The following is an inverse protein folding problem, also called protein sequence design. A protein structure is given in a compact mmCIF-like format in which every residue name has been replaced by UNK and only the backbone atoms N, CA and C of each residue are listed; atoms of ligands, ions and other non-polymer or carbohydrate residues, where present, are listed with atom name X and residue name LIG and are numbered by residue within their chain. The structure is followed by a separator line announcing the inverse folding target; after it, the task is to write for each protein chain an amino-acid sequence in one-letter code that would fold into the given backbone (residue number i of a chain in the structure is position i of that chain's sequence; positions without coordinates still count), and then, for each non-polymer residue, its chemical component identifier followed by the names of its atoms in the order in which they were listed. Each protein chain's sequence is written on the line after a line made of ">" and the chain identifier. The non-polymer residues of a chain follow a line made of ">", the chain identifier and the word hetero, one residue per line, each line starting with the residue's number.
data_IF_526987412153
#
_entry.id   IF_526987412153
#
_cell.length_a   1.000
_cell.length_b   1.000
_cell.length_c   1.000
_cell.angle_alpha   90.00
_cell.angle_beta   90.00
_cell.angle_gamma   90.00
#
_symmetry.space_group_name_H-M   'P 1'
#
loop_
_entity.id
_entity.type
_entity.pdbx_description
1 polymer ?
#
# COMPACT_ATOMS: atom_id res chain seq x y z
N UNK A 1 -24.89 14.94 -15.56
CA UNK A 1 -25.31 14.53 -14.18
C UNK A 1 -24.15 14.31 -13.30
N UNK A 2 -23.83 14.81 -12.36
CA UNK A 2 -22.80 14.24 -11.43
C UNK A 2 -23.26 13.27 -10.76
N UNK A 3 -22.61 12.15 -9.96
CA UNK A 3 -22.83 11.10 -9.47
C UNK A 3 -22.98 11.60 -8.17
N UNK A 4 -23.87 11.28 -7.42
CA UNK A 4 -24.43 11.63 -6.16
C UNK A 4 -23.82 10.70 -5.31
N UNK A 5 -23.00 10.95 -3.79
CA UNK A 5 -22.48 10.73 -3.19
C UNK A 5 -22.56 9.13 -2.47
N UNK A 6 -24.12 8.67 -2.68
CA UNK A 6 -24.70 7.37 -3.12
C UNK A 6 -24.54 6.53 -3.60
N UNK A 7 -24.64 6.89 -4.85
CA UNK A 7 -23.72 6.05 -6.19
C UNK A 7 -22.16 5.91 -6.12
N UNK A 8 -21.51 6.67 -5.21
CA UNK A 8 -19.95 6.95 -5.08
C UNK A 8 -20.08 5.61 -4.36
N UNK A 9 -20.29 5.83 -2.90
CA UNK A 9 -20.65 4.48 -1.97
C UNK A 9 -21.05 3.25 -2.12
N UNK A 10 -21.44 2.84 -3.31
CA UNK A 10 -22.46 1.61 -4.31
C UNK A 10 -21.01 1.16 -4.91
N UNK A 11 -20.30 1.87 -5.75
CA UNK A 11 -19.08 1.64 -6.53
C UNK A 11 -18.41 1.54 -5.48
N UNK A 12 -17.81 1.71 -4.31
CA UNK A 12 -16.88 1.75 -3.20
C UNK A 12 -16.88 0.15 -2.81
N UNK A 13 -18.29 0.01 -2.47
CA UNK A 13 -18.90 -1.38 -1.87
C UNK A 13 -18.89 -2.46 -3.16
N UNK A 14 -19.12 -2.08 -4.47
CA UNK A 14 -18.94 -3.01 -5.38
C UNK A 14 -17.57 -3.45 -5.94
N UNK A 15 -16.62 -2.26 -5.67
CA UNK A 15 -15.12 -2.53 -5.63
C UNK A 15 -14.43 -3.08 -4.45
N UNK A 16 -15.03 -3.09 -3.30
CA UNK A 16 -14.34 -4.03 -2.02
C UNK A 16 -14.91 -5.51 -2.07
N UNK A 17 -16.23 -5.87 -2.82
CA UNK A 17 -16.47 -6.92 -3.23
C UNK A 17 -14.75 -7.55 -4.53
N UNK A 18 -14.52 -6.52 -4.75
CA UNK A 18 -13.41 -6.85 -5.52
C UNK A 18 -11.62 -6.90 -4.85
N UNK A 19 -11.61 -5.85 -3.83
CA UNK A 19 -10.31 -5.86 -3.23
C UNK A 19 -10.20 -7.00 -2.04
N UNK A 20 -11.23 -7.62 -1.91
CA UNK A 20 -11.21 -8.99 -1.39
C UNK A 20 -10.23 -9.55 -2.35
N UNK A 21 -10.04 -9.25 -3.81
CA UNK A 21 -9.07 -10.14 -5.41
C UNK A 21 -7.68 -10.22 -5.08
N UNK A 22 -7.30 -9.40 -4.18
CA UNK A 22 -5.87 -8.83 -4.36
C UNK A 22 -5.64 -9.24 -3.01
N UNK A 23 -4.69 -10.21 -2.44
CA UNK A 23 -4.20 -10.24 -1.26
C UNK A 23 -2.65 -9.61 -1.94
N UNK A 24 -2.50 -8.70 -2.28
CA UNK A 24 -1.05 -7.51 -2.58
C UNK A 24 -0.58 -7.08 -1.48
N UNK A 25 -0.37 -6.99 -0.45
CA UNK A 25 0.99 -6.45 0.35
C UNK A 25 1.39 -5.82 -0.98
N UNK A 26 1.80 -4.64 -1.06
CA UNK A 26 2.91 -3.53 -1.96
C UNK A 26 2.28 -3.76 -3.45
N UNK A 27 0.70 -3.32 -3.82
CA UNK A 27 0.91 -2.59 -5.19
C UNK A 27 0.14 -1.37 -5.45
N UNK A 28 0.67 -0.39 -5.67
CA UNK A 28 -0.68 0.84 -5.81
C UNK A 28 -1.72 0.94 -7.49
N UNK A 29 -1.64 0.11 -8.19
CA UNK A 29 -2.86 -0.11 -9.41
C UNK A 29 -3.41 -1.22 -9.42
N UNK A 30 -4.42 -0.86 -8.71
CA UNK A 30 -5.75 -1.70 -8.63
C UNK A 30 -6.91 -1.25 -9.15
N UNK A 31 -6.76 0.12 -9.80
CA UNK A 31 -8.22 1.11 -9.87
C UNK A 31 -9.57 0.59 -10.71
N UNK A 32 -9.14 -0.21 -11.74
CA UNK A 32 -10.17 -0.52 -12.80
C UNK A 32 -10.20 -1.71 -13.04
N UNK A 33 -10.78 -2.45 -12.25
CA UNK A 33 -11.62 -4.11 -12.70
C UNK A 33 -12.96 -4.09 -12.15
N UNK A 34 -13.84 -3.47 -13.29
CA UNK A 34 -15.18 -3.97 -13.50
C UNK A 34 -15.46 -5.54 -13.50
N UNK A 35 -15.98 -6.05 -12.65
CA UNK A 35 -16.24 -7.57 -12.84
C UNK A 35 -16.81 -7.92 -14.26
N UNK A 36 -16.91 -9.28 -14.93
CA UNK A 36 -17.12 -9.02 -16.20
C UNK A 36 -19.00 -8.91 -16.03
N UNK A 37 -19.55 -9.60 -14.69
CA UNK A 37 -20.99 -9.19 -14.57
C UNK A 37 -21.22 -7.70 -14.55
N UNK A 38 -20.69 -6.87 -14.16
CA UNK A 38 -20.86 -5.18 -13.80
C UNK A 38 -21.03 -5.06 -15.27
N UNK A 39 -19.99 -5.86 -16.35
CA UNK A 39 -19.95 -5.20 -17.50
C UNK A 39 -21.14 -5.61 -18.59
N UNK A 40 -21.51 -6.83 -18.15
CA UNK A 40 -22.31 -7.69 -19.15
C UNK A 40 -23.75 -6.79 -18.24
N UNK A 41 -23.79 -6.33 -17.27
CA UNK A 41 -25.24 -6.00 -16.84
C UNK A 41 -25.28 -4.21 -17.58
N UNK A 42 -24.36 -3.80 -16.92
CA UNK A 42 -24.60 -1.98 -18.26
C UNK A 42 -24.60 -2.13 -19.50
N UNK A 43 -24.11 -3.75 -20.42
CA UNK A 43 -24.52 -3.78 -21.75
C UNK A 43 -25.59 -3.79 -22.14
N UNK A 44 -26.22 -4.63 -21.07
CA UNK A 44 -28.13 -4.87 -20.79
C UNK A 44 -28.79 -3.94 -20.84
N UNK A 45 -28.50 -2.37 -19.69
CA UNK A 45 -29.08 -2.27 -19.34
C UNK A 45 -29.47 -0.56 -20.55
N UNK A 46 -27.88 -0.05 -20.62
CA UNK A 46 -27.34 0.84 -21.51
C UNK A 46 -27.99 0.78 -22.76
N UNK A 47 -28.00 0.01 -23.76
CA UNK A 47 -28.10 -0.30 -25.28
C UNK A 47 -29.45 -0.66 -25.76
N UNK A 48 -31.03 -0.83 -24.62
CA UNK A 48 -31.93 -0.74 -25.07
C UNK A 48 -33.01 0.47 -25.11
N UNK A 49 -32.66 1.73 -24.77
CA UNK A 49 -33.37 2.93 -25.08
C UNK A 49 -33.10 3.95 -26.07
N UNK A 50 -31.44 3.50 -26.52
CA UNK A 50 -30.68 4.55 -27.71
C UNK A 50 -30.84 3.87 -28.68
N UNK A 51 -31.71 4.64 -30.30
CA UNK A 51 -31.44 4.21 -31.18
C UNK A 51 -30.46 3.67 -32.03
N UNK A 52 -29.03 5.05 -31.54
CA UNK A 52 -27.95 4.25 -32.29
C UNK A 52 -26.73 3.78 -31.60
N UNK A 53 -27.36 3.32 -30.60
CA UNK A 53 -26.60 2.42 -29.93
C UNK A 53 -26.88 0.62 -30.03
N UNK A 54 -27.83 0.66 -31.10
CA UNK A 54 -28.08 -0.85 -30.87
C UNK A 54 -27.57 -1.55 -32.55
N UNK A 55 -26.34 0.02 -33.01
CA UNK A 55 -25.61 -0.62 -33.91
C UNK A 55 -24.33 -1.14 -33.82
N UNK A 56 -23.65 -1.11 -32.33
CA UNK A 56 -22.51 -1.35 -32.34
C UNK A 56 -23.10 -2.90 -31.22
N UNK A 57 -23.35 -3.84 -31.97
CA UNK A 57 -23.43 -5.28 -31.38
C UNK A 57 -22.23 -5.82 -31.00
N UNK A 58 -21.62 -5.11 -29.47
CA UNK A 58 -20.61 -5.90 -28.59
C UNK A 58 -21.50 -7.04 -28.35
N UNK A 59 -21.13 -8.49 -28.86
CA UNK A 59 -21.61 -9.70 -28.45
C UNK A 59 -20.83 -10.17 -27.33
N UNK A 60 -20.99 -11.09 -26.65
CA UNK A 60 -20.53 -12.25 -25.69
C UNK A 60 -19.07 -12.38 -25.70
N UNK A 61 -19.50 -12.73 -27.70
CA UNK A 61 -18.12 -13.88 -28.27
C UNK A 61 -16.90 -12.59 -28.87
N UNK A 62 -17.05 -11.37 -28.22
CA UNK A 62 -16.38 -10.21 -28.49
C UNK A 62 -15.26 -9.86 -27.15
N UNK A 63 -16.00 -10.04 -25.94
CA UNK A 63 -15.37 -9.77 -24.29
C UNK A 63 -14.63 -10.98 -23.98
N UNK A 64 -15.37 -11.75 -24.30
CA UNK A 64 -14.22 -13.51 -24.17
C UNK A 64 -12.82 -13.22 -24.83
N UNK A 65 -12.71 -12.57 -25.66
CA UNK A 65 -11.79 -12.99 -26.50
C UNK A 65 -9.95 -11.82 -25.96
N UNK A 66 -10.64 -10.99 -25.27
CA UNK A 66 -10.27 -10.09 -25.12
C UNK A 66 -9.49 -10.67 -23.66
N UNK A 67 -8.22 -10.47 -23.68
CA UNK A 67 -7.40 -11.49 -22.45
C UNK A 67 -6.80 -10.01 -21.68
N UNK A 68 -6.69 -8.74 -22.04
CA UNK A 68 -6.59 -7.46 -21.76
C UNK A 68 -7.84 -6.47 -21.41
N UNK A 69 -8.74 -6.98 -20.14
CA UNK A 69 -9.55 -6.05 -19.92
C UNK A 69 -8.85 -4.12 -19.62
N UNK A 70 -7.76 -4.73 -19.39
CA UNK A 70 -6.88 -3.25 -18.40
C UNK A 70 -6.79 -2.15 -19.37
N UNK A 71 -6.88 -2.53 -20.32
CA UNK A 71 -6.80 -1.58 -22.16
C UNK A 71 -7.54 -1.11 -22.45
N UNK A 72 -8.92 -1.70 -22.33
CA UNK A 72 -10.10 -1.48 -22.55
C UNK A 72 -10.64 0.02 -21.89
N UNK A 73 -10.25 0.16 -21.01
CA UNK A 73 -10.93 1.69 -19.74
C UNK A 73 -9.66 2.26 -19.92
N UNK A 74 -8.70 2.07 -20.31
CA UNK A 74 -7.45 3.31 -20.50
C UNK A 74 -8.29 4.16 -21.89
N UNK A 75 -8.81 3.56 -23.01
CA UNK A 75 -8.90 4.14 -24.17
C UNK A 75 -10.62 4.84 -23.69
N UNK A 76 -11.54 4.59 -22.60
CA UNK A 76 -13.13 5.28 -22.77
C UNK A 76 -12.77 6.65 -22.14
N UNK A 77 -12.21 7.50 -22.92
CA UNK A 77 -12.10 9.05 -22.77
C UNK A 77 -14.36 8.75 -23.16
N UNK A 78 -14.92 8.63 -22.14
CA UNK A 78 -16.11 8.73 -22.13
C UNK A 78 -16.65 10.31 -22.78
N UNK A 79 -16.17 10.57 -23.19
CA UNK A 79 -17.19 11.95 -24.10
C UNK A 79 -17.89 11.31 -25.14
N UNK A 80 -19.03 11.01 -24.73
CA UNK A 80 -19.99 10.77 -25.89
C UNK A 80 -19.52 11.39 -27.24
N UNK A 81 -18.93 11.00 -28.49
CA UNK A 81 -18.88 12.09 -29.63
C UNK A 81 -19.42 12.84 -30.09
N UNK A 82 -20.22 13.13 -29.54
CA UNK A 82 -21.13 14.11 -29.78
C UNK A 82 -21.74 15.39 -28.62
N UNK A 83 -21.16 15.49 -27.84
CA UNK A 83 -21.38 16.26 -26.15
C UNK A 83 -23.03 16.65 -26.67
N UNK A 84 -23.85 15.93 -26.06
CA UNK A 84 -25.19 16.26 -26.65
C UNK A 84 -25.45 16.71 -25.36
N UNK A 85 -25.98 17.91 -25.04
CA UNK A 85 -26.82 18.17 -23.66
C UNK A 85 -28.44 17.43 -23.57
N UNK A 86 -28.32 16.49 -22.40
CA UNK A 86 -29.94 15.71 -22.74
C UNK A 86 -29.46 14.41 -22.73
N UNK A 87 -28.22 13.54 -22.83
CA UNK A 87 -28.36 12.11 -22.79
C UNK A 87 -28.80 11.67 -21.66
N UNK A 88 -30.01 10.51 -21.39
CA UNK A 88 -30.20 10.06 -20.61
C UNK A 88 -29.43 8.79 -20.07
N UNK A 89 -28.41 8.85 -20.40
CA UNK A 89 -27.40 7.72 -20.03
C UNK A 89 -26.88 7.81 -18.37
N UNK A 90 -27.72 7.26 -17.04
CA UNK A 90 -26.87 7.64 -16.45
C UNK A 90 -26.04 6.12 -15.82
N UNK A 91 -24.73 6.79 -15.25
CA UNK A 91 -24.28 5.77 -14.72
C UNK A 91 -24.53 4.27 -14.23
N UNK A 92 -24.14 3.55 -14.40
CA UNK A 92 -25.23 2.15 -14.07
C UNK A 92 -24.93 2.19 -12.34
N UNK A 93 -26.32 2.20 -11.63
CA UNK A 93 -26.40 1.69 -10.43
C UNK A 93 -26.22 0.15 -10.03
N UNK A 94 -24.86 -0.18 -9.45
CA UNK A 94 -25.08 -1.87 -8.88
C UNK A 94 -26.03 -1.90 -8.00
N UNK A 95 -26.98 -2.81 -8.44
CA UNK A 95 -27.79 -3.48 -7.34
C UNK A 95 -26.97 -4.44 -6.37
N UNK A 96 -26.36 -3.54 -5.56
CA UNK A 96 -25.62 -4.40 -4.71
C UNK A 96 -26.17 -5.65 -4.38
N UNK A 97 -27.68 -5.90 -3.70
CA UNK A 97 -28.07 -7.45 -2.85
C UNK A 97 -28.13 -8.41 -4.45
N UNK A 98 -28.51 -7.84 -6.05
CA UNK A 98 -28.56 -8.99 -6.70
C UNK A 98 -27.34 -9.05 -7.04
N UNK A 99 -26.22 -8.30 -7.44
CA UNK A 99 -24.71 -8.44 -7.47
C UNK A 99 -23.97 -9.40 -6.34
N UNK A 100 -24.27 -9.11 -5.15
CA UNK A 100 -23.76 -10.34 -3.99
C UNK A 100 -24.67 -10.72 -4.19
N UNK A 101 -25.38 -11.90 -4.68
CA UNK A 101 -25.98 -13.23 -4.94
C UNK A 101 -25.46 -13.28 -6.40
N UNK A 102 -25.48 -12.69 -7.50
CA UNK A 102 -24.68 -13.25 -8.70
C UNK A 102 -23.14 -13.23 -8.94
N UNK A 103 -22.73 -13.32 -8.09
CA UNK A 103 -21.05 -12.16 -7.97
C UNK A 103 -20.16 -13.63 -7.92
N UNK A 104 -19.95 -13.57 -8.82
CA UNK A 104 -18.94 -15.21 -8.37
C UNK A 104 -17.80 -14.78 -7.92
N UNK A 105 -17.39 -13.81 -7.60
CA UNK A 105 -16.34 -12.92 -6.55
C UNK A 105 -16.93 -13.34 -5.54
N UNK A 106 -17.09 -14.23 -4.69
CA UNK A 106 -16.58 -14.29 -2.87
C UNK A 106 -15.47 -14.41 -2.59
N UNK A 107 -14.89 -14.06 -1.07
CA UNK A 107 -13.44 -15.06 -0.42
C UNK A 107 -13.36 -15.94 -0.77
N UNK A 108 -14.20 -16.79 -0.08
CA UNK A 108 -14.09 -18.24 -0.05
C UNK A 108 -14.43 -18.97 -1.63
N UNK A 109 -15.03 -18.41 -2.98
CA UNK A 109 -14.62 -18.78 -4.26
C UNK A 109 -13.04 -18.33 -5.07
N UNK A 110 -12.76 -17.41 -4.33
CA UNK A 110 -11.35 -16.73 -5.02
C UNK A 110 -10.35 -17.55 -3.87
N UNK A 111 -10.30 -17.85 -3.15
CA UNK A 111 -9.50 -18.85 -2.27
C UNK A 111 -9.42 -20.17 -2.81
N UNK A 112 -10.50 -20.49 -2.93
CA UNK A 112 -10.97 -22.05 -3.71
C UNK A 112 -10.38 -22.04 -5.18
N UNK A 113 -10.54 -20.72 -6.00
CA UNK A 113 -9.61 -20.56 -7.46
C UNK A 113 -8.11 -20.18 -7.14
N UNK A 114 -7.73 -19.74 -5.69
CA UNK A 114 -5.97 -19.17 -5.66
C UNK A 114 -5.88 -20.76 -5.41
N UNK A 115 -6.20 -21.61 -4.64
CA UNK A 115 -6.10 -23.08 -4.33
C UNK A 115 -6.00 -23.94 -5.63
N UNK A 116 -6.85 -23.75 -6.61
CA UNK A 116 -7.25 -24.58 -7.81
C UNK A 116 -5.81 -24.11 -9.03
N UNK A 117 -5.46 -22.78 -9.02
CA UNK A 117 -4.51 -22.06 -9.66
C UNK A 117 -3.23 -22.48 -8.93
N UNK A 118 -3.37 -22.75 -7.76
CA UNK A 118 -1.91 -23.07 -7.48
C UNK A 118 -1.77 -24.81 -7.14
N UNK A 119 -2.87 -25.72 -7.06
CA UNK A 119 -3.10 -27.03 -7.27
C UNK A 119 -2.42 -27.34 -8.68
N UNK A 120 -2.74 -26.32 -9.84
CA UNK A 120 -2.36 -26.32 -11.79
C UNK A 120 -1.17 -26.28 -11.59
N UNK A 121 -0.32 -25.16 -10.90
CA UNK A 121 1.12 -24.79 -10.58
C UNK A 121 2.25 -26.06 -10.08
N UNK A 122 1.58 -26.49 -9.64
CA UNK A 122 2.59 -27.82 -8.69
C UNK A 122 2.57 -28.64 -9.44
N UNK A 123 1.10 -29.37 -10.00
CA UNK A 123 0.81 -30.05 -11.17
C UNK A 123 2.05 -30.32 -12.07
N UNK A 124 2.08 -28.90 -12.70
CA UNK A 124 3.17 -28.60 -14.09
C UNK A 124 4.69 -28.75 -13.46
N UNK A 125 5.04 -27.92 -12.56
CA UNK A 125 6.02 -28.62 -11.73
C UNK A 125 6.77 -29.72 -11.58
N UNK A 126 5.40 -30.60 -10.85
CA UNK A 126 5.99 -32.10 -11.26
C UNK A 126 5.66 -32.43 -12.12
N UNK A 127 5.11 -32.43 -13.05
CA UNK A 127 5.63 -32.30 -14.59
C UNK A 127 7.10 -31.99 -15.20
N UNK A 128 7.21 -30.89 -14.91
CA UNK A 128 8.10 -31.00 -15.36
C UNK A 128 9.69 -31.59 -14.84
N UNK A 129 9.34 -31.65 -13.53
CA UNK A 129 10.59 -32.31 -12.84
C UNK A 129 10.68 -33.87 -13.33
N UNK A 130 10.33 -34.75 -14.08
CA UNK A 130 9.83 -35.93 -14.71
C UNK A 130 10.94 -36.29 -15.31
N UNK A 131 11.80 -37.20 -15.18
CA UNK A 131 12.97 -37.66 -16.11
C UNK A 131 13.09 -37.20 -17.70
N UNK A 132 11.53 -37.30 -18.34
CA UNK A 132 11.91 -37.02 -19.25
C UNK A 132 11.06 -36.04 -19.82
N UNK A 133 10.86 -35.12 -19.07
CA UNK A 133 10.48 -33.48 -19.38
C UNK A 133 11.48 -32.92 -20.32
N UNK A 134 10.80 -32.40 -21.27
CA UNK A 134 11.59 -31.58 -22.61
C UNK A 134 11.65 -30.20 -22.23
N UNK A 135 11.10 -29.88 -21.00
CA UNK A 135 10.68 -28.35 -20.66
C UNK A 135 11.88 -27.29 -20.65
N UNK A 136 12.09 -26.22 -21.43
CA UNK A 136 12.80 -25.32 -21.91
C UNK A 136 13.28 -24.62 -20.57
N UNK A 137 14.03 -24.07 -20.39
CA UNK A 137 14.77 -23.33 -18.93
C UNK A 137 13.79 -21.78 -19.02
N UNK A 138 13.45 -21.07 -19.99
CA UNK A 138 12.67 -20.39 -20.25
C UNK A 138 11.30 -20.24 -19.62
N UNK A 139 10.47 -21.59 -19.72
CA UNK A 139 9.51 -22.22 -19.72
C UNK A 139 9.55 -22.43 -18.04
N UNK A 140 10.58 -22.88 -17.55
CA UNK A 140 10.97 -23.11 -15.90
C UNK A 140 10.83 -21.94 -15.55
N UNK A 141 11.35 -20.88 -15.79
CA UNK A 141 11.56 -19.44 -15.49
C UNK A 141 10.15 -18.39 -15.57
N UNK A 142 9.84 -18.61 -16.42
CA UNK A 142 8.25 -18.29 -16.46
C UNK A 142 7.33 -18.77 -14.90
N UNK A 143 7.14 -20.15 -15.25
CA UNK A 143 7.08 -20.79 -13.45
C UNK A 143 7.27 -20.60 -12.75
N UNK A 144 8.81 -19.78 -12.57
CA UNK A 144 9.04 -19.40 -11.39
C UNK A 144 8.57 -17.86 -10.79
N UNK A 145 8.21 -17.07 -12.03
CA UNK A 145 7.26 -15.90 -11.91
C UNK A 145 6.18 -16.34 -11.73
N UNK A 146 5.24 -17.38 -12.13
CA UNK A 146 4.26 -17.52 -11.22
C UNK A 146 4.23 -17.95 -9.60
N UNK A 147 4.88 -18.40 -9.61
CA UNK A 147 4.94 -19.12 -8.48
C UNK A 147 5.28 -18.35 -7.35
N UNK A 148 6.44 -16.99 -7.52
CA UNK A 148 6.94 -15.70 -7.13
C UNK A 148 5.15 -14.61 -6.97
N UNK A 149 4.68 -14.80 -7.67
CA UNK A 149 3.44 -13.71 -7.79
C UNK A 149 2.14 -14.63 -7.09
N UNK A 150 2.59 -15.95 -6.56
CA UNK A 150 1.03 -16.70 -5.57
C UNK A 150 2.19 -16.30 -3.98
N UNK A 151 3.10 -16.05 -3.96
CA UNK A 151 3.87 -16.04 -2.93
C UNK A 151 4.15 -17.51 -2.52
N UNK A 152 4.82 -18.25 -3.07
CA UNK A 152 5.35 -19.53 -3.37
C UNK A 152 6.72 -19.89 -3.81
N UNK A 153 7.66 -19.07 -2.26
CA UNK A 153 8.72 -18.67 -2.82
C UNK A 153 9.82 -19.84 -2.62
N UNK A 154 9.33 -21.21 -1.63
CA UNK A 154 10.08 -22.57 -2.07
C UNK A 154 9.94 -23.27 -3.40
N UNK A 155 9.06 -23.13 -3.97
CA UNK A 155 8.56 -23.69 -5.07
C UNK A 155 9.05 -22.82 -6.71
N UNK A 156 9.03 -21.08 -6.46
CA UNK A 156 9.79 -20.48 -7.32
C UNK A 156 11.58 -20.79 -7.05
N UNK A 157 12.30 -20.62 -6.17
CA UNK A 157 13.29 -21.28 -5.68
C UNK A 157 13.88 -22.76 -6.13
N UNK A 158 12.67 -23.82 -6.21
CA UNK A 158 13.00 -25.04 -6.91
C UNK A 158 13.24 -24.82 -8.60
N UNK A 159 11.59 -24.10 -8.78
CA UNK A 159 11.95 -23.93 -10.40
C UNK A 159 13.55 -23.02 -11.15
N UNK A 160 13.73 -22.18 -10.20
CA UNK A 160 15.08 -21.52 -10.52
C UNK A 160 16.41 -22.84 -10.17
N UNK A 161 16.14 -23.48 -9.26
CA UNK A 161 17.25 -24.31 -9.46
C UNK A 161 17.57 -25.56 -10.58
N UNK A 162 16.03 -25.82 -11.02
CA UNK A 162 16.27 -26.76 -12.04
C UNK A 162 16.55 -25.94 -13.60
N UNK A 163 16.58 -25.19 -13.58
CA UNK A 163 17.63 -24.00 -14.97
C UNK A 163 18.86 -24.52 -15.18
N UNK A 164 19.24 -25.12 -16.21
CA UNK A 164 20.40 -25.18 -16.73
C UNK A 164 21.29 -24.10 -17.33
N UNK A 165 20.60 -23.88 -18.62
CA UNK A 165 21.77 -22.75 -18.99
C UNK A 165 21.52 -21.01 -18.68
N UNK A 166 21.70 -21.07 -16.87
CA UNK A 166 21.54 -19.96 -16.48
C UNK A 166 22.20 -18.63 -17.29
N UNK A 167 22.91 -18.34 -17.74
CA UNK A 167 23.63 -17.47 -18.53
C UNK A 167 22.48 -16.87 -19.78
N UNK A 168 21.78 -17.54 -20.02
CA UNK A 168 20.51 -17.46 -20.96
C UNK A 168 19.25 -16.59 -20.47
N UNK A 169 19.42 -16.19 -19.33
CA UNK A 169 18.25 -16.07 -18.53
C UNK A 169 18.61 -14.83 -17.98
N UNK A 170 19.48 -13.81 -18.01
CA UNK A 170 20.30 -12.24 -17.22
C UNK A 170 19.04 -12.37 -15.93
N UNK A 171 18.09 -12.42 -16.60
CA UNK A 171 16.33 -11.52 -15.47
C UNK A 171 16.30 -11.98 -14.26
N UNK A 172 16.78 -13.84 -14.30
CA UNK A 172 16.90 -14.90 -13.50
C UNK A 172 17.28 -14.37 -12.16
N UNK A 173 18.21 -13.48 -12.07
CA UNK A 173 19.02 -13.35 -10.92
C UNK A 173 18.78 -11.94 -10.10
N UNK A 174 17.72 -11.31 -10.89
CA UNK A 174 16.61 -10.24 -10.17
C UNK A 174 15.53 -10.75 -9.81
N UNK A 175 14.71 -11.94 -10.46
CA UNK A 175 13.55 -11.97 -9.74
C UNK A 175 14.01 -13.18 -8.58
N UNK A 176 15.24 -14.08 -8.41
CA UNK A 176 15.73 -14.54 -7.30
C UNK A 176 16.24 -13.52 -6.50
N UNK A 177 16.79 -12.12 -6.85
CA UNK A 177 16.68 -11.19 -5.69
C UNK A 177 15.09 -10.80 -5.39
N UNK A 178 14.21 -10.57 -5.79
CA UNK A 178 12.93 -10.23 -5.37
C UNK A 178 12.10 -11.38 -4.52
N UNK A 179 12.21 -12.77 -4.42
CA UNK A 179 12.32 -13.79 -3.59
C UNK A 179 12.83 -13.91 -2.54
N UNK A 180 13.83 -13.70 -2.15
CA UNK A 180 14.89 -12.86 -1.22
C UNK A 180 14.37 -12.28 -0.30
N UNK A 181 13.98 -10.88 -1.02
CA UNK A 181 13.95 -9.87 -0.33
C UNK A 181 12.60 -10.43 0.47
N UNK A 182 11.10 -10.58 -0.66
CA UNK A 182 10.19 -10.75 -0.20
C UNK A 182 10.00 -12.07 0.82
N UNK A 183 10.80 -13.05 1.39
CA UNK A 183 10.89 -14.00 2.08
C UNK A 183 11.51 -13.11 3.14
N UNK A 184 12.09 -12.24 3.28
CA UNK A 184 12.62 -11.45 4.57
C UNK A 184 13.94 -11.83 4.46
N UNK A 185 14.83 -12.20 3.36
CA UNK A 185 16.08 -12.79 3.06
C UNK A 185 16.71 -11.70 3.09
N UNK A 186 17.12 -9.93 2.99
CA UNK A 186 17.51 -9.33 3.36
C UNK A 186 19.01 -9.24 2.79
N UNK A 187 19.87 -9.51 3.54
CA UNK A 187 20.88 -9.50 3.31
C UNK A 187 21.52 -10.46 1.87
N UNK A 188 20.43 -11.70 1.51
CA UNK A 188 20.91 -12.44 0.03
C UNK A 188 20.10 -11.65 -0.78
N UNK A 189 19.35 -11.08 -0.78
CA UNK A 189 18.28 -10.24 -1.65
C UNK A 189 19.48 -8.71 -2.11
N UNK A 190 20.30 -8.40 -0.70
CA UNK A 190 21.21 -7.25 -1.35
C UNK A 190 22.04 -7.47 -1.95
N UNK A 191 23.06 -9.03 -2.15
CA UNK A 191 23.88 -9.57 -2.76
C UNK A 191 23.56 -9.59 -3.91
N UNK A 192 22.26 -10.42 -4.49
CA UNK A 192 21.92 -10.44 -5.80
C UNK A 192 21.28 -9.40 -6.49
N UNK A 193 20.94 -8.58 -5.46
CA UNK A 193 20.83 -6.87 -6.53
C UNK A 193 22.00 -6.77 -6.81
N UNK A 194 22.79 -6.66 -6.09
CA UNK A 194 24.47 -6.07 -6.64
C UNK A 194 24.95 -6.82 -7.25
N UNK A 195 24.91 -7.85 -7.23
CA UNK A 195 25.67 -8.55 -8.55
C UNK A 195 24.64 -8.39 -9.87
N UNK A 196 23.09 -8.26 -10.09
CA UNK A 196 22.66 -7.73 -11.17
C UNK A 196 22.79 -6.40 -11.66
N UNK A 197 23.25 -5.44 -10.23
CA UNK A 197 23.40 -4.29 -10.64
C UNK A 197 24.91 -4.14 -11.65
N UNK A 198 25.96 -5.17 -11.11
CA UNK A 198 27.38 -4.83 -11.91
C UNK A 198 26.92 -5.48 -13.57
N UNK A 199 26.13 -6.12 -13.69
CA UNK A 199 25.07 -6.82 -15.04
C UNK A 199 24.70 -5.90 -15.84
N UNK A 200 24.23 -4.74 -15.38
CA UNK A 200 23.21 -4.12 -15.75
C UNK A 200 23.69 -3.14 -16.64
N UNK A 201 23.28 -3.13 -17.67
CA UNK A 201 23.92 -1.81 -18.20
C UNK A 201 22.94 -1.09 -19.20
N UNK A 202 21.71 -1.12 -18.95
CA UNK A 202 20.28 0.30 -18.93
C UNK A 202 19.84 0.77 -17.80
N UNK A 203 20.20 2.14 -18.16
CA UNK A 203 19.58 3.46 -16.47
C UNK A 203 18.78 2.80 -16.30
N UNK A 204 17.16 2.92 -16.45
CA UNK A 204 16.31 2.15 -16.21
C UNK A 204 16.35 1.47 -15.30
N UNK A 205 17.18 0.55 -15.56
CA UNK A 205 17.33 -1.31 -15.07
C UNK A 205 18.14 -1.00 -13.90
N UNK A 206 19.22 -0.04 -13.91
CA UNK A 206 19.97 0.19 -12.56
C UNK A 206 19.38 1.01 -11.57
N UNK A 207 18.42 1.87 -12.33
CA UNK A 207 17.90 2.59 -10.87
C UNK A 207 16.87 2.02 -10.58
N UNK A 208 16.20 1.36 -10.99
CA UNK A 208 15.11 0.36 -10.01
C UNK A 208 15.51 -0.90 -9.02
N UNK A 209 17.37 -1.44 -9.94
CA UNK A 209 17.92 -1.81 -8.92
C UNK A 209 18.32 -1.45 -7.38
N UNK A 210 18.88 0.07 -8.10
CA UNK A 210 19.28 0.77 -6.37
C UNK A 210 17.54 1.02 -5.66
N UNK A 211 16.65 1.55 -6.32
CA UNK A 211 15.68 2.07 -5.54
C UNK A 211 15.20 0.66 -5.01
N UNK A 212 15.49 -0.70 -5.55
CA UNK A 212 15.06 -1.77 -4.49
C UNK A 212 16.06 -1.83 -3.46
N UNK A 213 17.06 -1.85 -3.63
CA UNK A 213 18.08 -1.89 -2.01
C UNK A 213 17.81 -0.74 -1.58
N UNK A 214 17.74 0.12 -2.22
CA UNK A 214 17.08 1.45 -0.82
C UNK A 214 16.12 1.19 0.39
N UNK A 215 15.14 0.49 -0.57
CA UNK A 215 13.86 -0.16 0.46
C UNK A 215 14.31 -0.80 1.29
N UNK A 216 15.09 -2.28 0.88
CA UNK A 216 15.57 -2.61 1.89
C UNK A 216 16.48 -2.07 3.13
N UNK A 217 17.13 -1.30 2.75
CA UNK A 217 18.02 -0.21 3.40
C UNK A 217 17.17 0.03 4.41
N UNK A 218 15.98 0.50 3.81
CA UNK A 218 14.88 1.25 4.94
C UNK A 218 14.51 0.49 5.89
N UNK A 219 13.72 -0.55 5.40
CA UNK A 219 13.41 -1.92 6.06
C UNK A 219 14.66 -2.47 7.28
N UNK A 220 15.23 -2.45 6.77
CA UNK A 220 17.09 -2.88 7.44
C UNK A 220 17.07 -1.74 8.91
N UNK A 221 16.50 -0.77 8.79
CA UNK A 221 16.82 1.04 9.84
C UNK A 221 18.52 1.07 8.87
N UNK A 222 18.87 0.79 8.09
CA UNK A 222 20.23 1.18 7.59
C UNK A 222 19.91 2.46 6.71
N UNK A 223 19.62 3.41 7.06
CA UNK A 223 19.49 5.03 6.35
C UNK A 223 20.05 5.98 5.88
N UNK A 224 21.72 5.53 6.45
CA UNK A 224 22.70 5.93 5.64
C UNK A 224 22.88 5.29 4.12
N UNK A 225 22.83 3.98 4.42
CA UNK A 225 23.27 3.29 2.94
C UNK A 225 21.67 3.37 1.76
N UNK A 226 20.58 3.12 2.72
CA UNK A 226 18.91 4.03 2.01
C UNK A 226 19.66 5.01 1.05
N UNK A 227 20.10 6.08 2.13
CA UNK A 227 19.95 7.20 1.48
C UNK A 227 20.96 7.38 0.17
N UNK A 228 22.30 6.63 0.44
CA UNK A 228 23.71 6.90 -1.04
C UNK A 228 23.09 5.79 -1.92
N UNK A 229 21.89 4.95 -1.79
CA UNK A 229 21.77 3.77 -2.86
C UNK A 229 20.46 5.43 -3.78
N UNK A 230 19.73 5.97 -3.03
CA UNK A 230 18.75 6.51 -3.87
C UNK A 230 19.70 7.62 -4.47
N UNK A 231 20.49 8.57 -3.84
CA UNK A 231 21.64 9.63 -4.48
C UNK A 231 22.31 8.81 -5.69
N UNK A 232 22.79 7.84 -5.62
CA UNK A 232 22.90 6.79 -6.69
C UNK A 232 22.59 6.79 -7.82
N UNK A 233 20.75 6.63 -7.27
CA UNK A 233 20.09 6.31 -8.25
C UNK A 233 19.52 7.70 -9.16
N UNK A 234 19.09 8.85 -8.36
CA UNK A 234 19.30 10.02 -9.00
C UNK A 234 20.43 10.69 -9.71
N UNK A 235 21.70 10.40 -9.14
CA UNK A 235 22.85 10.71 -10.11
C UNK A 235 22.69 9.91 -11.54
N UNK A 236 21.99 9.11 -11.60
CA UNK A 236 22.37 8.39 -12.98
C UNK A 236 21.12 9.07 -14.04
N UNK A 237 20.14 10.17 -13.38
CA UNK A 237 18.84 10.49 -14.18
C UNK A 237 19.34 11.60 -14.82
N UNK A 238 19.35 12.32 -15.59
CA UNK A 238 19.14 13.95 -16.65
C UNK A 238 18.81 14.72 -15.26
N UNK A 239 19.01 15.72 -15.51
CA UNK A 239 18.45 16.98 -14.45
C UNK A 239 16.97 17.27 -14.90
N UNK A 240 16.29 17.27 -16.19
CA UNK A 240 15.22 17.41 -17.01
C UNK A 240 14.34 16.32 -16.96
N UNK A 241 14.81 14.70 -16.14
CA UNK A 241 13.85 13.65 -16.24
C UNK A 241 12.71 14.18 -15.11
N UNK A 242 11.71 13.64 -16.19
CA UNK A 242 10.21 13.91 -15.29
C UNK A 242 9.70 12.54 -15.51
N UNK A 243 10.30 11.53 -15.41
CA UNK A 243 10.10 10.04 -15.31
C UNK A 243 9.18 9.96 -14.02
N UNK A 244 7.95 8.93 -14.01
CA UNK A 244 7.45 8.96 -12.88
C UNK A 244 8.50 7.83 -11.62
N UNK A 245 10.02 6.96 -12.42
CA UNK A 245 10.87 6.27 -11.95
C UNK A 245 11.45 7.15 -10.95
N UNK A 246 12.13 8.77 -11.22
CA UNK A 246 12.55 9.63 -10.79
C UNK A 246 11.73 10.31 -9.52
N UNK A 247 10.02 10.48 -10.00
CA UNK A 247 9.78 10.68 -8.88
C UNK A 247 9.06 10.03 -7.69
N UNK A 248 9.23 8.45 -7.96
CA UNK A 248 9.44 7.24 -6.88
C UNK A 248 11.21 7.61 -5.75
N UNK A 249 11.98 7.75 -6.76
CA UNK A 249 13.38 7.25 -5.67
C UNK A 249 13.01 9.13 -5.47
N UNK A 250 13.04 10.38 -5.82
CA UNK A 250 13.06 11.29 -4.68
C UNK A 250 11.67 11.24 -3.45
N UNK A 251 10.63 10.68 -3.65
CA UNK A 251 9.95 10.24 -2.44
C UNK A 251 10.67 9.30 -1.67
N UNK A 252 10.71 7.99 -1.97
CA UNK A 252 11.85 7.24 -1.17
C UNK A 252 13.14 8.12 -0.42
N UNK A 253 13.79 9.24 -1.44
CA UNK A 253 14.53 9.69 -0.59
C UNK A 253 14.62 10.52 0.47
N UNK A 254 13.68 11.30 -0.21
CA UNK A 254 12.73 12.75 1.01
C UNK A 254 12.28 11.94 1.92
N UNK A 255 11.71 10.67 2.19
CA UNK A 255 11.63 9.57 3.46
C UNK A 255 12.38 9.33 4.13
N UNK A 256 13.61 8.91 3.74
CA UNK A 256 15.03 8.77 4.61
C UNK A 256 15.48 9.83 5.00
N UNK A 257 15.45 11.24 4.03
CA UNK A 257 16.23 12.36 4.77
C UNK A 257 14.84 13.15 6.33
N UNK A 258 14.04 12.74 5.60
CA UNK A 258 12.82 13.18 6.78
C UNK A 258 13.17 11.96 8.13
N UNK A 259 13.32 10.98 8.17
CA UNK A 259 13.69 9.50 9.33
C UNK A 259 15.17 10.15 9.66
N UNK A 260 16.31 10.79 9.46
CA UNK A 260 17.26 11.57 9.65
C UNK A 260 17.16 12.66 10.13
N UNK A 261 16.23 13.56 10.29
CA UNK A 261 15.76 14.94 10.57
C UNK A 261 16.99 16.02 9.30
N UNK A 262 17.12 15.31 8.46
CA UNK A 262 17.50 16.11 7.32
C UNK A 262 16.33 16.54 6.35
N UNK A 263 15.81 18.00 7.07
CA UNK A 263 14.42 18.10 6.26
C UNK A 263 14.49 19.00 5.72
N UNK A 264 15.32 19.67 5.46
CA UNK A 264 15.64 20.79 4.08
C UNK A 264 16.07 19.78 3.01
N UNK A 265 16.86 19.05 3.22
CA UNK A 265 16.95 18.09 1.83
C UNK A 265 15.76 17.15 1.80
N UNK A 266 14.92 16.69 2.49
CA UNK A 266 13.75 16.51 1.96
C UNK A 266 12.35 17.03 1.57
N UNK A 267 12.54 18.27 2.16
CA UNK A 267 11.36 19.12 1.39
C UNK A 267 11.69 19.30 -0.17
N UNK A 268 13.30 19.77 -0.55
CA UNK A 268 13.92 19.95 -1.47
C UNK A 268 13.18 18.61 -2.50
N UNK A 269 13.37 17.36 -2.18
CA UNK A 269 13.33 16.18 -2.83
C UNK A 269 11.73 15.88 -2.89
N UNK A 270 10.75 16.19 -2.09
CA UNK A 270 9.59 16.24 -2.29
C UNK A 270 8.78 16.99 -2.98
N UNK A 271 9.47 18.45 -3.01
CA UNK A 271 8.92 19.47 -4.23
C UNK A 271 9.52 19.02 -5.77
N UNK A 272 10.96 18.47 -5.62
CA UNK A 272 11.26 17.91 -7.11
C UNK A 272 10.16 16.97 -7.44
N UNK A 273 9.78 16.08 -6.64
CA UNK A 273 8.91 14.69 -7.17
C UNK A 273 7.60 15.76 -7.32
N UNK A 274 7.14 16.54 -6.71
CA UNK A 274 5.57 17.03 -6.97
C UNK A 274 5.87 18.09 -8.23
N UNK A 275 7.03 18.09 -8.75
CA UNK A 275 6.87 19.20 -10.20
C UNK A 275 6.39 17.77 -11.04
N UNK A 276 7.11 16.67 -10.86
CA UNK A 276 6.78 15.23 -11.35
C UNK A 276 5.40 14.69 -11.48
N UNK A 277 4.51 15.03 -10.18
CA UNK A 277 3.45 13.83 -10.76
C UNK A 277 2.34 14.53 -10.56
N UNK A 278 1.62 14.00 -11.36
CA UNK A 278 0.17 14.30 -11.32
C UNK A 278 -0.50 14.65 -10.30
N UNK A 279 -0.93 16.50 -9.90
CA UNK A 279 -1.94 16.25 -8.76
C UNK A 279 -3.05 15.90 -8.42
N UNK A 280 -3.34 15.34 -10.17
CA UNK A 280 -4.31 14.59 -9.58
C UNK A 280 -4.44 12.99 -9.33
N UNK A 281 -3.08 12.91 -8.72
CA UNK A 281 -2.62 10.90 -8.12
C UNK A 281 -2.71 11.21 -6.44
N UNK A 282 -2.67 9.80 -6.21
CA UNK A 282 -2.30 9.28 -4.64
C UNK A 282 -1.16 10.00 -4.29
N UNK A 283 -0.27 9.73 -5.13
CA UNK A 283 1.13 9.58 -4.75
C UNK A 283 1.51 11.22 -4.41
N UNK A 284 1.07 12.30 -5.05
CA UNK A 284 0.99 13.65 -4.64
C UNK A 284 0.58 13.59 -3.62
N UNK A 285 -1.02 13.19 -3.11
CA UNK A 285 -1.13 13.57 -1.88
C UNK A 285 -0.57 12.62 -1.00
N UNK A 286 0.15 11.39 -0.99
CA UNK A 286 1.14 10.93 0.02
C UNK A 286 2.36 12.07 -0.22
N UNK A 287 2.80 12.58 -0.75
CA UNK A 287 4.12 13.31 -0.94
C UNK A 287 3.88 14.54 0.01
N UNK A 288 2.71 15.45 -0.11
CA UNK A 288 2.35 16.61 0.26
C UNK A 288 1.89 16.43 2.02
N UNK A 289 1.33 15.44 2.37
CA UNK A 289 0.98 14.62 3.59
C UNK A 289 2.44 13.87 4.38
N UNK A 290 3.76 13.93 3.74
CA UNK A 290 5.06 13.94 4.10
C UNK A 290 5.89 15.25 4.25
N UNK A 291 5.37 16.35 3.34
CA UNK A 291 5.78 17.51 3.87
C UNK A 291 5.08 17.80 5.08
N UNK A 292 3.97 17.87 5.28
CA UNK A 292 3.05 18.64 6.15
C UNK A 292 3.34 17.81 7.89
N UNK A 293 4.01 16.54 7.59
CA UNK A 293 4.65 15.96 8.79
C UNK A 293 6.03 16.56 9.28
N UNK A 294 6.58 17.30 8.30
CA UNK A 294 7.73 17.96 8.31
C UNK A 294 7.59 19.46 8.92
N UNK A 295 6.78 19.79 7.98
CA UNK A 295 5.79 21.58 8.46
C UNK A 295 5.93 21.22 10.44
N UNK A 296 4.96 20.20 10.44
CA UNK A 296 4.43 20.09 11.96
C UNK A 296 5.40 19.50 12.59
N UNK A 297 6.70 18.80 12.19
CA UNK A 297 7.99 18.59 13.02
C UNK A 297 8.78 19.70 13.20
N UNK A 298 8.63 20.92 13.04
CA UNK A 298 9.32 21.95 12.52
C UNK A 298 8.66 23.20 13.44
N UNK A 299 7.31 22.74 13.90
CA UNK A 299 6.55 24.13 14.29
C UNK A 299 5.30 24.53 13.59
N UNK A 300 5.74 24.25 12.45
CA UNK A 300 5.14 25.15 11.75
C UNK A 300 2.95 24.85 11.72
N UNK A 301 2.82 24.40 11.94
CA UNK A 301 1.10 23.90 12.58
C UNK A 301 0.25 24.55 11.47
N UNK A 302 0.24 26.04 11.25
CA UNK A 302 -0.96 25.91 9.89
C UNK A 302 -0.44 25.55 8.76
N UNK A 303 0.86 25.46 7.91
CA UNK A 303 1.60 25.07 7.23
C UNK A 303 0.76 23.59 7.34
N UNK A 304 1.05 22.77 7.58
CA UNK A 304 1.08 21.26 7.95
C UNK A 304 -0.48 21.19 8.16
N UNK A 305 -1.30 22.11 8.71
CA UNK A 305 -2.54 21.85 8.56
C UNK A 305 -2.83 21.47 7.33
N UNK A 306 -2.72 22.74 6.73
CA UNK A 306 -3.01 23.07 5.18
C UNK A 306 -2.96 21.49 4.34
N UNK A 307 -1.66 21.39 4.39
CA UNK A 307 -1.51 20.17 3.76
C UNK A 307 -2.00 19.15 3.94
N UNK A 308 -2.12 18.77 4.94
CA UNK A 308 -2.76 17.82 5.40
C UNK A 308 -3.93 17.06 5.23
N UNK A 309 -5.01 18.63 5.45
CA UNK A 309 -6.26 18.79 4.72
C UNK A 309 -6.53 18.99 3.56
N UNK A 310 -5.64 19.00 2.86
CA UNK A 310 -5.82 18.86 1.13
C UNK A 310 -5.28 17.49 0.87
N UNK A 311 -4.43 16.71 1.58
CA UNK A 311 -3.76 15.75 1.46
C UNK A 311 -5.63 14.73 1.28
N UNK A 312 -5.94 15.02 2.57
CA UNK A 312 -7.17 13.88 3.03
C UNK A 312 -8.08 14.06 1.87
N UNK A 313 -8.79 15.48 1.85
CA UNK A 313 -9.53 15.63 0.65
C UNK A 313 -9.20 14.85 -0.72
N UNK A 314 -8.05 15.09 -1.07
CA UNK A 314 -7.34 14.56 -2.11
C UNK A 314 -7.87 12.78 -2.12
N UNK A 315 -7.07 12.30 -1.17
CA UNK A 315 -7.67 10.45 -0.86
C UNK A 315 -9.10 10.40 -0.72
N UNK A 316 -9.91 11.06 0.05
CA UNK A 316 -11.61 10.79 0.07
C UNK A 316 -11.94 10.57 -1.60
N UNK A 317 -11.45 12.13 -2.75
CA UNK A 317 -11.74 12.23 -4.05
C UNK A 317 -11.53 11.18 -4.29
N UNK A 318 -10.45 10.13 -4.57
CA UNK A 318 -9.86 8.88 -4.92
C UNK A 318 -10.37 7.75 -4.52
N UNK A 319 -10.40 7.65 -3.36
CA UNK A 319 -10.96 6.10 -2.67
C UNK A 319 -11.82 6.38 -1.84
N UNK A 320 -12.70 7.04 -1.70
CA UNK A 320 -13.86 7.44 -0.59
C UNK A 320 -13.33 7.97 0.78
N UNK A 321 -14.44 7.79 1.71
CA UNK A 321 -13.51 8.34 3.06
C UNK A 321 -13.39 6.77 3.71
N UNK A 322 -13.49 5.89 3.48
CA UNK A 322 -12.92 4.73 4.39
C UNK A 322 -11.75 4.19 4.00
N UNK A 323 -10.73 4.32 2.53
CA UNK A 323 -9.75 4.16 2.52
C UNK A 323 -8.38 3.72 3.53
N UNK A 324 -7.96 2.62 3.81
CA UNK A 324 -7.23 2.78 4.58
C UNK A 324 -5.85 3.55 5.13
N UNK A 325 -5.33 4.56 3.52
CA UNK A 325 -4.79 5.09 3.74
C UNK A 325 -5.44 6.84 4.16
N UNK A 326 -6.89 7.07 4.73
CA UNK A 326 -6.84 7.89 4.96
C UNK A 326 -6.76 7.81 7.10
N UNK A 327 -6.86 6.44 7.25
CA UNK A 327 -6.61 6.32 8.94
C UNK A 327 -5.08 7.33 8.92
N UNK A 328 -4.11 6.71 8.38
CA UNK A 328 -2.81 7.28 8.28
C UNK A 328 -2.64 9.30 8.30
N UNK A 329 -3.47 9.53 7.74
CA UNK A 329 -3.79 10.85 7.52
C UNK A 329 -4.37 11.88 8.56
N UNK A 330 -5.33 10.63 8.84
CA UNK A 330 -6.56 11.27 10.15
C UNK A 330 -5.46 11.09 11.34
N UNK A 331 -5.00 9.92 11.80
CA UNK A 331 -4.10 9.79 12.72
C UNK A 331 -2.57 11.36 12.82
N UNK A 332 -2.28 11.54 12.16
CA UNK A 332 -0.98 12.46 11.64
C UNK A 332 -1.47 13.70 11.24
N UNK A 333 -3.46 14.11 11.33
CA UNK A 333 -4.45 15.60 11.90
C UNK A 333 -4.14 15.33 13.43
N UNK A 334 -4.82 14.27 14.19
CA UNK A 334 -4.82 14.06 15.14
C UNK A 334 -3.33 13.98 15.83
N UNK A 335 -2.14 14.06 15.35
CA UNK A 335 -1.26 14.31 16.31
C UNK A 335 -0.79 15.71 16.12
N UNK A 336 -1.38 16.63 15.11
CA UNK A 336 -0.92 18.10 14.53
C UNK A 336 -2.21 18.65 15.45
N UNK A 337 -3.26 18.63 15.64
CA UNK A 337 -4.38 18.68 17.14
C UNK A 337 -4.00 18.66 18.34
N UNK A 338 -3.21 17.53 18.85
CA UNK A 338 -2.72 17.17 20.14
C UNK A 338 -1.56 18.01 20.69
N UNK A 339 -0.58 18.63 19.50
CA UNK A 339 0.27 19.87 19.19
C UNK A 339 -0.21 21.03 19.85
N UNK A 340 -1.42 21.10 19.49
CA UNK A 340 -2.01 22.56 19.11
C UNK A 340 -3.18 22.35 20.39
N UNK A 341 -3.03 21.42 21.10
CA UNK A 341 -3.48 21.57 22.87
C UNK A 341 -5.34 21.27 22.09
N UNK A 342 -5.51 21.25 20.99
CA UNK A 342 -6.96 20.97 20.21
C UNK A 342 -7.49 19.51 20.71
N UNK A 343 -7.65 18.84 21.97
CA UNK A 343 -7.53 17.78 22.31
C UNK A 343 -8.78 16.76 21.86
N UNK A 344 -9.70 17.49 21.67
CA UNK A 344 -11.26 16.47 21.45
C UNK A 344 -11.52 16.62 19.61
N UNK A 345 -10.81 17.63 18.73
CA UNK A 345 -10.62 17.26 17.45
C UNK A 345 -9.67 16.13 17.53
N UNK A 346 -8.29 16.53 18.27
CA UNK A 346 -7.46 14.98 17.92
C UNK A 346 -8.00 14.30 17.97
N UNK A 347 -8.82 13.80 19.25
CA UNK A 347 -9.25 12.81 19.97
C UNK A 347 -10.22 11.88 18.40
N UNK A 348 -11.13 12.92 17.95
CA UNK A 348 -12.34 12.47 16.67
C UNK A 348 -11.39 12.12 15.70
N UNK A 349 -10.10 12.95 14.77
CA UNK A 349 -9.70 11.60 14.01
C UNK A 349 -9.18 10.69 14.43
N UNK A 350 -8.57 10.34 15.66
CA UNK A 350 -7.76 8.74 16.21
C UNK A 350 -8.75 7.97 16.58
N UNK A 351 -10.30 8.57 16.57
CA UNK A 351 -11.39 7.20 16.92
C UNK A 351 -11.56 6.87 15.18
N UNK A 352 -11.38 7.89 14.42
CA UNK A 352 -12.04 7.46 13.14
C UNK A 352 -11.25 6.69 12.81
N UNK A 353 -9.70 7.18 12.56
CA UNK A 353 -8.54 6.04 12.12
C UNK A 353 -8.62 4.96 12.62
N UNK A 354 -9.04 5.19 14.14
CA UNK A 354 -8.95 3.44 14.42
C UNK A 354 -10.54 2.62 13.87
N UNK A 355 -11.59 3.38 13.76
CA UNK A 355 -12.56 2.96 12.99
C UNK A 355 -12.40 2.45 11.38
N UNK A 356 -12.05 2.96 10.58
CA UNK A 356 -11.45 2.90 9.40
C UNK A 356 -10.14 1.55 9.04
N UNK A 357 -9.37 1.33 10.32
CA UNK A 357 -8.09 0.31 10.48
C UNK A 357 -8.88 -0.82 10.99
N UNK A 358 -9.83 -0.95 11.73
CA UNK A 358 -10.72 -2.16 11.96
C UNK A 358 -11.42 -2.15 11.22
N UNK A 359 -12.02 -2.01 10.27
CA UNK A 359 -13.54 -2.07 9.50
C UNK A 359 -12.16 -2.71 7.87
N UNK A 360 -10.77 -2.68 7.78
CA UNK A 360 -10.66 -3.11 6.49
C UNK A 360 -9.37 -4.41 7.29
N UNK A 361 -8.53 -4.36 8.40
CA UNK A 361 -7.60 -5.14 8.50
C UNK A 361 -8.00 -5.73 9.79
N UNK A 362 -9.15 -5.70 10.77
CA UNK A 362 -9.36 -6.55 11.96
C UNK A 362 -8.97 -6.00 13.16
N UNK A 363 -9.43 -5.77 13.99
CA UNK A 363 -9.18 -5.45 15.53
C UNK A 363 -7.81 -6.05 16.00
N UNK A 364 -6.91 -6.48 15.29
CA UNK A 364 -5.82 -6.83 16.12
C UNK A 364 -4.71 -6.30 14.84
N UNK A 365 -5.05 -5.23 13.70
CA UNK A 365 -3.88 -4.54 12.73
C UNK A 365 -2.96 -3.62 14.09
N UNK A 366 -1.78 -3.57 13.88
CA UNK A 366 -0.86 -2.95 14.55
C UNK A 366 -1.31 -1.59 14.54
N UNK A 367 -1.70 -0.71 13.73
CA UNK A 367 -2.22 0.45 13.34
C UNK A 367 -3.22 1.41 14.61
N UNK A 368 -3.84 0.07 14.98
CA UNK A 368 -4.98 0.34 15.82
C UNK A 368 -4.16 0.21 17.51
N UNK A 369 -3.23 -0.32 17.73
CA UNK A 369 -2.18 0.53 19.03
C UNK A 369 -1.58 1.07 18.61
N UNK A 370 -0.81 1.64 18.02
CA UNK A 370 -0.22 3.13 17.54
C UNK A 370 -1.09 4.24 17.62
N UNK A 371 -2.69 4.12 17.36
CA UNK A 371 -3.86 5.16 17.58
C UNK A 371 -3.71 5.15 18.43
N UNK A 372 -4.43 4.30 19.22
CA UNK A 372 -4.51 3.82 20.79
C UNK A 372 -3.14 4.30 21.68
N UNK A 373 -2.40 4.17 21.83
CA UNK A 373 -1.18 5.29 22.52
C UNK A 373 -1.58 6.97 21.83
N UNK A 374 -1.61 7.29 20.86
CA UNK A 374 -1.78 8.72 20.77
C UNK A 374 -2.80 8.91 21.83
N UNK A 375 -4.18 8.37 21.41
CA UNK A 375 -5.03 8.22 22.62
C UNK A 375 -4.98 7.99 24.01
N UNK A 376 -3.96 7.83 24.55
CA UNK A 376 -3.27 7.61 25.60
C UNK A 376 -2.60 8.68 26.29
N UNK A 377 -1.99 9.24 25.32
CA UNK A 377 -1.05 10.29 25.30
C UNK A 377 -1.65 11.96 25.49
N UNK A 378 -3.19 11.59 24.64
CA UNK A 378 -4.32 12.76 24.69
C UNK A 378 -4.55 12.86 26.52
N UNK A 379 -4.86 11.69 26.63
CA UNK A 379 -5.39 11.86 28.48
C UNK A 379 -4.61 12.36 29.08
N UNK A 380 -3.31 11.58 28.95
CA UNK A 380 -2.44 11.85 29.96
C UNK A 380 -2.01 13.18 29.68
N UNK A 381 -2.13 14.19 28.68
CA UNK A 381 -1.67 15.72 28.63
C UNK A 381 -3.12 16.15 29.33
N UNK A 382 -4.23 15.77 29.28
CA UNK A 382 -4.96 16.60 30.09
C UNK A 382 -5.03 15.88 31.41
N UNK A 383 -3.90 15.33 31.96
CA UNK A 383 -4.35 14.75 33.38
C UNK A 383 -5.36 13.84 33.84
N UNK A 384 -5.89 13.18 32.69
CA UNK A 384 -7.06 12.28 32.86
C UNK A 384 -6.09 11.33 32.93
N UNK A 385 -5.24 10.79 33.90
CA UNK A 385 -4.43 9.31 34.02
C UNK A 385 -5.25 7.82 34.11
N UNK A 386 -6.40 8.19 34.65
CA UNK A 386 -6.70 6.48 34.83
C UNK A 386 -7.69 6.45 33.02
N UNK A 387 -8.42 7.33 32.10
CA UNK A 387 -8.55 6.71 30.66
C UNK A 387 -6.75 6.78 30.31
N UNK A 388 -6.07 7.41 30.50
CA UNK A 388 -4.77 7.23 30.10
C UNK A 388 -4.19 5.92 29.98
N UNK A 389 -3.96 5.57 31.18
CA UNK A 389 -4.11 4.11 31.82
C UNK A 389 -4.56 3.07 31.11
N UNK A 390 -5.70 3.24 31.01
CA UNK A 390 -6.72 1.88 29.97
C UNK A 390 -6.62 2.11 29.12
N UNK A 391 -6.30 3.01 28.25
CA UNK A 391 -5.55 3.09 26.66
C UNK A 391 -4.50 2.48 26.28
N UNK A 392 -3.30 2.90 27.34
CA UNK A 392 -2.19 2.41 26.90
C UNK A 392 -2.46 0.81 27.43
N UNK A 393 -2.96 0.40 28.13
CA UNK A 393 -3.42 -0.98 28.23
C UNK A 393 -3.94 -1.94 27.17
N UNK A 394 -4.58 -1.24 26.01
CA UNK A 394 -5.26 -1.91 25.65
C UNK A 394 -4.71 -1.84 24.25
N UNK A 395 -3.66 -0.24 24.01
CA UNK A 395 -2.81 -0.32 22.79
C UNK A 395 -1.43 -1.20 22.90
N UNK A 396 -0.83 -1.51 24.35
CA UNK A 396 0.15 -2.76 24.73
C UNK A 396 -0.72 -4.43 24.09
N UNK A 397 -1.70 -4.76 24.64
CA UNK A 397 -2.30 -5.96 24.19
C UNK A 397 -1.96 -5.41 22.67
N UNK A 398 -2.78 -4.96 21.69
CA UNK A 398 -2.36 -4.85 20.21
C UNK A 398 -1.62 -4.65 19.56
N UNK A 399 -0.34 -3.92 20.02
CA UNK A 399 1.19 -4.22 19.58
C UNK A 399 1.77 -5.55 19.92
N UNK A 400 1.48 -5.96 20.96
CA UNK A 400 1.95 -7.68 21.73
C UNK A 400 1.47 -8.71 20.56
N UNK A 401 0.19 -8.88 20.30
CA UNK A 401 -0.47 -9.23 19.83
C UNK A 401 0.20 -9.49 18.23
N UNK A 402 0.17 -8.54 17.57
CA UNK A 402 0.68 -8.12 16.04
C UNK A 402 1.94 -7.81 16.15
N UNK A 403 2.82 -8.14 16.74
CA UNK A 403 4.55 -8.05 16.81
C UNK A 403 5.47 -8.94 17.73
N UNK A 404 5.15 -9.36 18.41
CA UNK A 404 5.14 -10.50 20.23
C UNK A 404 5.66 -9.43 21.38
N UNK A 405 5.38 -9.70 22.51
CA UNK A 405 5.77 -9.21 23.13
C UNK A 405 7.54 -7.98 23.59
N UNK A 406 7.92 -8.19 22.80
CA UNK A 406 9.52 -7.77 22.43
C UNK A 406 9.24 -7.04 21.89
N UNK A 407 8.89 -6.43 21.12
CA UNK A 407 8.93 -5.54 19.83
C UNK A 407 9.36 -3.97 20.44
N UNK A 408 9.98 -3.41 19.46
CA UNK A 408 10.22 -1.80 20.18
C UNK A 408 9.26 -0.96 20.07
N UNK A 409 7.88 -1.17 19.61
CA UNK A 409 6.66 -0.42 19.93
C UNK A 409 6.02 -0.73 20.66
N UNK A 410 5.89 -1.84 21.71
CA UNK A 410 5.78 -2.07 22.85
C UNK A 410 6.60 -1.61 23.88
N UNK A 411 7.52 -1.30 23.78
CA UNK A 411 8.60 -0.54 24.50
C UNK A 411 7.93 0.93 24.75
N UNK A 412 7.95 1.53 23.67
CA UNK A 412 7.52 2.89 23.85
C UNK A 412 6.56 3.22 24.67
N UNK A 413 5.50 2.04 24.56
CA UNK A 413 4.04 2.88 25.46
C UNK A 413 3.90 1.98 26.98
N UNK A 414 5.20 1.10 26.86
CA UNK A 414 5.44 0.70 28.02
C UNK A 414 6.16 2.16 29.17
N UNK A 415 7.15 2.44 28.47
CA UNK A 415 7.45 3.69 28.46
C UNK A 415 6.26 5.26 29.46
N UNK A 416 5.45 5.42 28.14
CA UNK A 416 4.23 5.90 28.06
C UNK A 416 3.35 5.44 29.55
N UNK A 417 3.13 4.43 29.88
CA UNK A 417 2.38 3.69 30.86
C UNK A 417 3.32 4.30 32.00
N UNK A 418 4.62 3.69 32.17
CA UNK A 418 5.82 4.15 33.30
C UNK A 418 5.24 6.41 33.90
N UNK A 419 5.03 6.67 32.69
CA UNK A 419 5.19 8.37 33.41
C UNK A 419 3.47 8.54 34.02
N UNK A 420 2.60 7.51 33.43
CA UNK A 420 1.04 7.77 34.28
C UNK A 420 1.15 7.12 35.31
N UNK A 421 1.86 5.98 35.58
CA UNK A 421 2.03 5.42 36.62
C UNK A 421 2.55 6.44 38.14
N UNK A 422 3.69 6.75 37.23
CA UNK A 422 4.63 7.80 38.27
C UNK A 422 3.95 9.30 38.93
N UNK A 423 3.00 9.69 37.85
CA UNK A 423 1.96 10.59 38.27
C UNK A 423 0.77 10.61 38.87
N UNK A 424 0.66 8.50 39.14
CA UNK A 424 -0.53 8.43 39.72
C UNK A 424 0.06 7.84 41.38
N UNK A 425 1.55 7.91 41.50
CA UNK A 425 2.03 7.64 42.74
C UNK A 425 2.26 6.21 43.05
N UNK A 426 2.10 5.34 41.47
CA UNK A 426 2.13 4.30 41.96
C UNK A 426 4.01 4.07 40.98
N UNK A 427 4.95 3.63 42.00
CA UNK A 427 6.55 3.84 42.01
C UNK A 427 7.05 2.56 41.24
N UNK A 428 6.47 1.33 42.09
CA UNK A 428 6.52 -0.05 41.61
C UNK A 428 6.13 -0.49 40.40
N UNK A 429 4.64 0.03 40.21
CA UNK A 429 3.97 -0.24 38.53
C UNK A 429 4.84 0.41 37.31
N UNK A 430 5.10 1.38 37.99
CA UNK A 430 5.95 2.66 36.92
C UNK A 430 7.86 1.60 36.51
N UNK A 431 8.32 1.66 37.80
CA UNK A 431 9.66 0.92 37.62
C UNK A 431 9.30 -0.54 36.72
N UNK A 432 8.76 -1.19 37.22
CA UNK A 432 8.18 -2.79 36.58
C UNK A 432 8.48 -2.74 34.70
N UNK A 433 7.46 -1.24 34.63
CA UNK A 433 7.09 -0.96 32.99
C UNK A 433 8.39 -0.75 32.44
N UNK A 434 9.29 0.51 33.20
CA UNK A 434 10.40 1.03 32.99
C UNK A 434 11.50 -0.23 32.40
N UNK A 435 11.30 -1.08 33.13
CA UNK A 435 12.26 -2.50 33.23
C UNK A 435 12.27 -2.88 32.12
N UNK A 436 10.79 -3.35 31.84
CA UNK A 436 10.77 -4.31 30.58
C UNK A 436 10.67 -3.35 29.49
N UNK A 437 10.44 -1.91 29.52
CA UNK A 437 10.99 -1.10 28.03
C UNK A 437 12.78 -0.92 27.73
N UNK A 438 13.40 -1.02 29.05
CA UNK A 438 14.47 -0.87 29.05
C UNK A 438 15.22 -2.59 28.31
N UNK A 439 14.46 -3.49 28.93
CA UNK A 439 14.86 -4.67 28.47
C UNK A 439 14.73 -4.95 26.84
N UNK A 440 13.65 -4.59 26.49
CA UNK A 440 13.37 -4.93 25.05
C UNK A 440 14.25 -3.92 24.35
N UNK A 441 14.65 -2.71 24.49
CA UNK A 441 15.04 -2.11 23.74
C UNK A 441 16.95 -2.84 23.80
N UNK A 442 16.58 -2.72 24.95
CA UNK A 442 18.55 -3.42 24.90
C UNK A 442 18.43 -5.21 24.07
N UNK A 443 17.29 -6.12 24.13
CA UNK A 443 18.01 -7.16 23.56
C UNK A 443 17.84 -7.09 21.83
#
# INVERSE_FOLDING_TARGET
>A
MTATQNDIQRLIECCICCDYLTDVRETPCCHQLFCHACILSWLQTSTKNCPRCRSTALTEHNLTKNFVIERFVDNLEFDCPHKLQGCPAKIPRCDLPKHKRLCSYSPQKLAQKNQEKLAELQALLKKYKAPRSRVTDNALFDLAILFHAEHQYAHARECLTLIKNKKNIPEMVVLQAHIERDDSHYDKALELYTQAYASATLIPKRTELLLEKGHIYIKTAQYGQAKDAFKQALDLLEDDDRSQKKAEILNAFGLVAKKCSEYDQAIAAYNDALEIVDTDSDVWSEIISNLADIHRKKGNYNEARDLYLKSLKKMESIYGQNHPSIADIMNNLGMLFKKEGKYIEALDYLKQAIKISKHYYGDEHPSIGIYLTNIGDIYRKQSDFKTAEGTYKEAITALEKAFGPNHIEVAEVLNSMGLVLKKRADYDGAQSHYERAIRIVHS
#
